data_IF_734418338012
#
_entry.id   IF_734418338012
#
_cell.length_a   1.000
_cell.length_b   1.000
_cell.length_c   1.000
_cell.angle_alpha   90.00
_cell.angle_beta   90.00
_cell.angle_gamma   90.00
#
_symmetry.space_group_name_H-M   'P 1'
#
loop_
_entity.id
_entity.type
_entity.pdbx_description
1 polymer ?
#
# COMPACT_ATOMS: atom_id res chain seq x y z
N UNK A 1 22.67 -18.06 29.01
CA UNK A 1 23.02 -16.50 27.62
C UNK A 1 22.92 -17.25 26.52
N UNK A 2 22.78 -17.25 25.50
CA UNK A 2 22.62 -17.91 24.23
C UNK A 2 24.18 -17.36 23.96
N UNK A 3 25.49 -17.98 23.34
CA UNK A 3 26.51 -17.75 22.77
C UNK A 3 26.06 -17.39 20.96
N UNK A 4 26.40 -16.14 20.75
CA UNK A 4 26.59 -15.98 19.35
C UNK A 4 27.39 -15.44 18.60
N UNK A 5 27.94 -16.57 17.78
CA UNK A 5 29.03 -17.12 17.13
C UNK A 5 29.42 -15.80 15.89
N UNK A 6 30.47 -15.29 15.31
CA UNK A 6 30.59 -14.42 14.19
C UNK A 6 30.13 -14.76 13.16
N UNK A 7 30.16 -15.99 12.31
CA UNK A 7 29.55 -16.41 11.33
C UNK A 7 27.94 -17.07 11.40
N UNK A 8 27.10 -16.55 12.61
CA UNK A 8 26.14 -16.70 12.56
C UNK A 8 25.01 -15.57 11.94
N UNK A 9 25.83 -14.47 11.21
CA UNK A 9 24.76 -13.43 10.34
C UNK A 9 24.97 -13.39 9.43
N UNK A 10 26.39 -14.54 8.84
CA UNK A 10 26.73 -14.53 7.45
C UNK A 10 25.16 -14.93 6.01
N UNK A 11 24.70 -15.94 6.87
CA UNK A 11 23.43 -16.73 6.37
C UNK A 11 22.19 -16.38 7.18
N UNK A 12 21.82 -14.98 7.28
CA UNK A 12 20.90 -14.83 8.15
C UNK A 12 19.94 -14.35 7.09
N UNK A 13 18.51 -14.94 7.89
CA UNK A 13 17.16 -14.26 7.37
C UNK A 13 16.68 -12.96 6.76
N UNK A 14 16.26 -12.55 6.11
CA UNK A 14 15.18 -11.17 6.15
C UNK A 14 14.66 -10.97 6.92
N UNK A 15 14.94 -10.21 7.68
CA UNK A 15 13.84 -10.09 9.21
C UNK A 15 13.37 -9.02 8.79
N UNK A 16 11.83 -8.89 8.77
CA UNK A 16 11.22 -7.52 9.06
C UNK A 16 11.37 -6.52 9.23
N UNK A 17 11.35 -5.22 9.58
CA UNK A 17 11.60 -3.72 10.35
C UNK A 17 11.23 -3.91 12.08
N UNK A 18 9.93 -4.76 11.94
CA UNK A 18 9.91 -4.92 13.63
C UNK A 18 10.46 -5.94 14.32
N UNK A 19 11.15 -6.67 13.93
CA UNK A 19 11.83 -7.93 14.07
C UNK A 19 13.52 -7.51 14.75
N UNK A 20 13.91 -6.19 13.59
CA UNK A 20 15.09 -5.57 14.14
C UNK A 20 14.78 -4.71 14.89
N UNK A 21 13.65 -3.49 14.94
CA UNK A 21 13.48 -2.99 15.94
C UNK A 21 13.17 -3.37 17.31
N UNK A 22 12.94 -4.30 17.87
CA UNK A 22 13.19 -5.56 18.94
C UNK A 22 13.84 -5.95 18.98
N UNK A 23 14.52 -6.60 18.33
CA UNK A 23 15.97 -6.85 18.38
C UNK A 23 17.19 -5.76 18.74
N UNK A 24 16.78 -4.61 18.51
CA UNK A 24 18.14 -3.61 18.80
C UNK A 24 17.38 -2.87 20.10
N UNK A 25 16.28 -2.79 20.68
CA UNK A 25 16.00 -2.30 21.86
C UNK A 25 16.51 -3.25 23.03
N UNK A 26 16.48 -4.45 22.75
CA UNK A 26 17.02 -5.66 23.55
C UNK A 26 18.68 -5.57 23.66
N UNK A 27 19.05 -5.14 22.23
CA UNK A 27 20.66 -5.00 22.41
C UNK A 27 21.41 -3.95 23.16
N UNK A 28 20.31 -2.71 23.58
CA UNK A 28 20.81 -1.78 24.31
C UNK A 28 20.91 -2.10 25.72
N UNK A 29 20.13 -2.87 25.71
CA UNK A 29 20.35 -3.04 27.50
C UNK A 29 21.42 -4.17 27.66
N UNK A 30 21.63 -5.11 26.25
CA UNK A 30 22.74 -5.78 26.27
C UNK A 30 24.16 -5.13 26.33
N UNK A 31 24.44 -3.60 25.64
CA UNK A 31 25.40 -2.86 25.80
C UNK A 31 25.47 -2.56 27.10
N UNK A 32 24.33 -2.19 27.65
CA UNK A 32 24.44 -1.34 28.96
C UNK A 32 25.12 -2.40 30.29
N UNK A 33 25.50 -3.60 29.46
CA UNK A 33 25.82 -4.84 30.73
C UNK A 33 27.25 -5.44 30.14
N UNK A 34 27.71 -4.62 28.86
CA UNK A 34 29.12 -4.98 28.72
C UNK A 34 30.10 -4.53 29.23
N UNK A 35 31.14 -4.99 30.07
CA UNK A 35 32.22 -4.55 30.63
C UNK A 35 34.18 -5.02 29.90
N UNK A 36 34.75 -3.83 30.03
CA UNK A 36 34.70 -2.77 29.80
C UNK A 36 33.30 -2.15 28.99
N UNK A 37 33.47 -0.88 28.79
CA UNK A 37 32.11 0.10 28.08
C UNK A 37 32.15 -0.58 26.41
N UNK A 38 31.39 -1.05 25.92
CA UNK A 38 31.58 -0.92 24.56
C UNK A 38 31.89 0.35 24.01
N UNK A 39 32.58 0.24 22.41
CA UNK A 39 32.53 1.84 21.41
C UNK A 39 31.18 2.38 21.46
N UNK A 40 31.68 3.48 22.02
CA UNK A 40 30.43 4.67 21.88
C UNK A 40 29.83 4.25 20.45
N UNK A 41 30.74 3.86 19.68
CA UNK A 41 29.78 3.60 18.30
C UNK A 41 29.15 2.61 18.16
N UNK A 42 29.01 1.85 18.89
CA UNK A 42 28.27 0.34 19.06
C UNK A 42 27.13 1.15 19.72
N UNK A 43 26.67 2.24 20.76
CA UNK A 43 25.89 2.50 20.80
C UNK A 43 25.01 3.23 20.34
N UNK A 44 25.73 4.41 19.51
CA UNK A 44 25.03 5.48 18.74
C UNK A 44 24.73 4.46 17.40
N UNK A 45 24.88 3.83 16.97
CA UNK A 45 24.27 2.95 15.64
C UNK A 45 23.41 2.10 16.16
N UNK A 46 23.03 1.68 17.25
CA UNK A 46 21.82 1.32 17.79
C UNK A 46 20.90 2.05 18.08
N UNK A 47 21.14 3.14 18.45
CA UNK A 47 20.32 4.24 18.95
C UNK A 47 19.50 4.61 17.30
N UNK A 48 20.69 4.93 16.44
CA UNK A 48 20.02 5.02 15.04
C UNK A 48 19.08 4.11 14.40
N UNK A 49 19.64 2.63 14.85
CA UNK A 49 18.61 1.61 14.26
C UNK A 49 17.16 1.61 14.93
N UNK A 50 17.00 1.90 15.95
CA UNK A 50 15.77 2.29 16.66
C UNK A 50 15.33 3.45 16.28
N UNK A 51 15.84 4.29 16.02
CA UNK A 51 14.95 5.59 15.29
C UNK A 51 14.30 5.23 14.26
N UNK A 52 15.33 4.48 13.35
CA UNK A 52 14.80 4.09 11.80
C UNK A 52 13.67 3.22 12.16
N UNK A 53 13.58 2.54 12.79
CA UNK A 53 12.74 1.25 12.53
C UNK A 53 11.26 2.26 13.70
N UNK A 54 11.75 2.81 14.13
CA UNK A 54 10.29 4.05 14.98
C UNK A 54 10.03 4.92 13.69
N UNK A 55 10.83 5.52 12.83
CA UNK A 55 10.23 6.22 12.17
C UNK A 55 9.46 5.38 10.73
N UNK A 56 9.80 4.20 10.63
CA UNK A 56 9.20 3.62 9.96
C UNK A 56 7.85 2.96 10.48
N UNK A 57 8.08 2.41 11.16
CA UNK A 57 6.69 2.36 12.39
C UNK A 57 5.30 3.11 11.94
N UNK A 58 5.64 4.47 12.36
CA UNK A 58 4.91 5.71 12.09
C UNK A 58 4.76 5.52 10.70
N UNK A 59 5.03 5.56 9.72
CA UNK A 59 5.02 5.81 8.51
C UNK A 59 4.23 4.62 8.12
N UNK A 60 4.58 3.72 7.75
CA UNK A 60 3.90 2.26 7.73
C UNK A 60 2.40 2.08 8.29
N UNK A 61 2.46 2.57 9.68
CA UNK A 61 0.91 2.83 10.11
C UNK A 61 0.07 3.81 9.12
N UNK A 62 0.73 5.23 9.19
CA UNK A 62 -0.13 6.02 7.95
C UNK A 62 0.08 5.74 6.91
N UNK A 63 0.56 4.66 6.36
CA UNK A 63 -0.05 3.91 5.09
C UNK A 63 -0.79 2.74 5.39
N UNK A 64 -1.13 1.62 6.08
CA UNK A 64 -2.03 1.18 6.34
C UNK A 64 -3.18 2.35 6.92
N UNK A 65 -3.25 3.15 7.42
CA UNK A 65 -4.39 3.42 7.84
C UNK A 65 -5.08 4.39 6.89
N UNK A 66 -4.51 5.34 5.10
CA UNK A 66 -4.45 5.41 3.95
C UNK A 66 -5.32 4.49 3.36
N UNK A 67 -4.57 3.06 3.66
CA UNK A 67 -4.84 1.73 2.69
C UNK A 67 -6.78 1.28 3.44
N UNK A 68 -6.56 1.91 4.86
CA UNK A 68 -7.77 0.81 5.20
C UNK A 68 -9.19 2.20 4.88
N UNK A 69 -8.44 3.24 5.26
CA UNK A 69 -9.73 4.65 4.72
C UNK A 69 -9.50 4.41 3.14
N UNK A 70 -10.28 3.07 3.06
CA UNK A 70 -10.56 2.48 1.87
C UNK A 70 -11.52 3.66 1.35
N UNK A 71 -12.05 4.53 0.22
CA UNK A 71 -12.31 5.38 -0.46
C UNK A 71 -13.36 5.92 0.62
N UNK A 72 -13.33 6.95 1.68
CA UNK A 72 -14.34 7.45 2.04
C UNK A 72 -15.90 7.19 1.51
N UNK A 73 -16.25 7.16 2.87
CA UNK A 73 -17.86 5.95 2.01
C UNK A 73 -18.68 7.26 0.89
N UNK A 74 -18.38 8.81 1.36
CA UNK A 74 -18.97 9.84 0.36
C UNK A 74 -18.12 9.77 -0.36
N UNK A 75 -16.59 9.60 -1.31
CA UNK A 75 -16.55 9.62 -2.42
C UNK A 75 -16.97 8.41 -2.85
N UNK A 76 -16.57 7.32 -2.37
CA UNK A 76 -17.21 6.24 -3.36
C UNK A 76 -18.69 6.33 -3.93
N UNK A 77 -19.75 6.75 -2.81
CA UNK A 77 -21.05 7.02 -3.37
C UNK A 77 -20.82 7.83 -4.54
N UNK A 78 -19.88 9.18 -4.50
CA UNK A 78 -20.04 10.09 -5.55
C UNK A 78 -19.44 9.71 -6.93
N UNK A 79 -18.41 8.44 -6.58
CA UNK A 79 -17.65 8.25 -7.65
C UNK A 79 -18.44 7.00 -8.71
N UNK A 80 -19.24 6.26 -8.17
CA UNK A 80 -20.69 5.53 -8.84
C UNK A 80 -21.54 6.06 -9.00
N UNK A 81 -21.83 7.33 -8.30
CA UNK A 81 -23.16 7.98 -8.67
C UNK A 81 -22.51 9.18 -10.43
N UNK A 82 -21.45 9.39 -10.26
CA UNK A 82 -20.88 9.82 -11.79
C UNK A 82 -20.43 8.76 -12.58
N UNK A 83 -20.39 7.31 -12.32
CA UNK A 83 -20.16 6.96 -13.98
C UNK A 83 -21.56 6.06 -14.04
N UNK A 84 -22.54 6.22 -13.00
CA UNK A 84 -24.04 6.12 -13.68
C UNK A 84 -24.77 7.02 -14.64
N UNK A 85 -24.06 8.13 -14.04
CA UNK A 85 -24.90 9.75 -14.81
C UNK A 85 -23.77 9.89 -15.84
N UNK A 86 -22.74 9.25 -16.17
CA UNK A 86 -21.60 9.09 -17.49
C UNK A 86 -22.11 8.46 -18.61
N UNK A 87 -23.03 7.19 -17.82
CA UNK A 87 -23.03 5.97 -18.71
C UNK A 87 -24.02 5.95 -19.25
N UNK A 88 -25.21 6.65 -18.38
CA UNK A 88 -26.65 6.93 -18.71
C UNK A 88 -26.66 8.11 -19.78
N UNK A 89 -25.80 9.18 -19.68
CA UNK A 89 -25.54 10.38 -20.42
C UNK A 89 -24.96 9.75 -22.14
N UNK A 90 -24.12 8.64 -22.41
CA UNK A 90 -23.67 8.36 -23.51
C UNK A 90 -24.44 7.49 -23.92
N UNK A 91 -25.35 5.91 -22.95
CA UNK A 91 -26.33 5.41 -23.70
C UNK A 91 -27.62 6.35 -23.69
N UNK A 92 -27.82 7.22 -23.63
CA UNK A 92 -29.10 8.20 -24.10
C UNK A 92 -28.66 8.90 -25.31
N UNK A 93 -27.20 9.51 -25.76
CA UNK A 93 -27.14 9.57 -26.95
C UNK A 93 -27.13 8.15 -28.29
N UNK A 94 -26.93 7.25 -27.85
CA UNK A 94 -26.75 5.97 -28.33
C UNK A 94 -28.00 6.07 -28.87
N UNK A 95 -29.34 6.19 -28.15
CA UNK A 95 -30.54 5.92 -28.22
C UNK A 95 -31.19 6.75 -28.82
N UNK A 96 -30.89 8.13 -28.98
CA UNK A 96 -31.01 8.89 -30.40
C UNK A 96 -30.84 8.82 -31.62
N UNK A 97 -29.39 8.17 -31.99
CA UNK A 97 -29.24 7.90 -32.82
C UNK A 97 -29.97 6.57 -33.41
N UNK A 98 -30.29 5.24 -32.87
CA UNK A 98 -31.19 4.44 -33.11
C UNK A 98 -32.42 4.36 -33.49
N UNK A 99 -33.19 5.63 -32.38
CA UNK A 99 -34.64 5.84 -32.35
C UNK A 99 -35.17 6.79 -33.20
N UNK A 100 -34.39 7.42 -34.02
CA UNK A 100 -34.60 8.51 -34.96
C UNK A 100 -33.90 8.40 -36.20
N UNK A 101 -34.24 8.53 -37.22
CA UNK A 101 -33.79 8.02 -38.65
C UNK A 101 -32.54 9.01 -39.13
N UNK A 102 -31.60 8.39 -39.73
CA UNK A 102 -30.43 8.96 -40.18
C UNK A 102 -30.27 10.11 -40.65
N UNK A 103 -31.01 10.72 -41.01
CA UNK A 103 -31.78 12.07 -41.84
C UNK A 103 -32.28 12.91 -40.64
N UNK A 104 -32.65 13.09 -39.51
CA UNK A 104 -32.97 13.70 -38.43
C UNK A 104 -32.01 14.29 -37.87
N UNK A 105 -32.36 15.87 -37.65
CA UNK A 105 -31.49 16.45 -36.68
C UNK A 105 -30.83 16.23 -35.29
N UNK A 106 -31.74 15.29 -34.59
CA UNK A 106 -31.82 14.53 -33.58
C UNK A 106 -30.51 13.41 -33.51
N UNK A 107 -30.87 12.22 -34.52
CA UNK A 107 -29.36 11.38 -34.67
C UNK A 107 -28.48 12.00 -35.43
N UNK A 108 -27.99 12.80 -36.24
CA UNK A 108 -26.72 13.83 -36.60
C UNK A 108 -25.73 14.33 -35.67
N UNK A 109 -26.96 14.99 -34.36
CA UNK A 109 -26.31 16.10 -33.40
C UNK A 109 -25.85 14.57 -32.58
N UNK A 110 -26.59 13.73 -32.33
CA UNK A 110 -26.28 13.13 -31.28
C UNK A 110 -25.08 11.82 -32.16
N UNK A 111 -25.05 11.72 -33.38
CA UNK A 111 -24.18 11.19 -33.77
C UNK A 111 -22.46 11.77 -33.79
N UNK A 112 -22.73 13.42 -33.89
CA UNK A 112 -21.43 14.30 -33.13
C UNK A 112 -20.93 14.16 -32.15
N UNK A 113 -21.92 13.80 -31.31
CA UNK A 113 -21.51 13.76 -29.76
C UNK A 113 -20.81 12.44 -29.49
N UNK A 114 -21.35 11.40 -30.19
CA UNK A 114 -20.78 10.08 -30.13
C UNK A 114 -19.21 9.71 -31.25
N UNK A 115 -18.67 10.59 -32.26
CA UNK A 115 -17.32 10.67 -33.05
C UNK A 115 -16.71 11.43 -32.35
N UNK A 116 -17.08 12.73 -31.36
CA UNK A 116 -16.39 13.72 -30.65
C UNK A 116 -16.02 13.36 -29.26
N UNK A 117 -16.37 14.32 -28.17
CA UNK A 117 -16.25 13.87 -26.82
C UNK A 117 -16.36 12.77 -26.31
N UNK A 118 -17.47 11.67 -26.69
CA UNK A 118 -18.40 10.36 -26.51
C UNK A 118 -17.30 9.52 -27.39
N UNK A 119 -16.36 9.51 -28.17
CA UNK A 119 -15.99 8.47 -28.73
C UNK A 119 -15.09 7.78 -27.75
N UNK A 120 -15.30 7.75 -26.87
CA UNK A 120 -14.68 6.91 -26.08
C UNK A 120 -15.57 5.27 -25.26
N UNK A 121 -14.75 4.42 -24.91
CA UNK A 121 -15.62 2.93 -24.34
C UNK A 121 -15.81 3.98 -22.89
N UNK A 122 -17.06 3.42 -22.48
CA UNK A 122 -17.10 4.43 -20.82
C UNK A 122 -16.75 3.07 -19.99
N UNK A 123 -16.73 2.08 -20.20
CA UNK A 123 -15.84 1.38 -19.15
C UNK A 123 -14.15 1.75 -18.34
N UNK A 124 -13.98 2.47 -20.37
CA UNK A 124 -12.28 2.77 -19.95
C UNK A 124 -12.28 4.28 -19.28
N UNK A 125 -13.28 4.42 -19.26
CA UNK A 125 -13.49 5.79 -18.01
C UNK A 125 -14.05 5.56 -16.80
N UNK A 126 -15.02 4.72 -16.64
CA UNK A 126 -15.49 4.52 -15.33
C UNK A 126 -14.28 3.30 -14.68
N UNK A 127 -13.50 2.40 -15.25
CA UNK A 127 -12.96 1.27 -14.01
C UNK A 127 -11.69 2.04 -13.96
N UNK A 128 -10.89 3.42 -14.59
CA UNK A 128 -9.82 3.73 -14.10
C UNK A 128 -9.02 4.32 -12.72
N UNK A 129 -8.14 5.19 -12.40
CA UNK A 129 -7.78 5.60 -11.15
C UNK A 129 -8.88 6.51 -11.15
N UNK A 130 -9.43 6.55 -10.17
CA UNK A 130 -10.18 8.22 -9.59
C UNK A 130 -9.48 9.70 -10.22
N UNK A 131 -8.37 9.71 -10.06
CA UNK A 131 -7.34 11.06 -10.41
C UNK A 131 -7.55 10.84 -12.27
N UNK A 132 -7.36 9.61 -12.84
CA UNK A 132 -7.43 9.35 -14.74
C UNK A 132 -8.58 9.63 -14.93
N UNK A 133 -9.94 9.45 -14.14
CA UNK A 133 -11.68 9.64 -14.24
C UNK A 133 -12.02 11.01 -14.26
N UNK A 134 -11.38 11.72 -12.83
CA UNK A 134 -11.62 12.96 -12.82
C UNK A 134 -10.98 13.87 -14.06
N UNK A 135 -9.47 13.18 -14.72
CA UNK A 135 -9.23 14.40 -15.56
C UNK A 135 -9.62 14.08 -16.73
N UNK A 136 -10.19 12.67 -17.39
CA UNK A 136 -10.53 11.90 -18.65
C UNK A 136 -12.19 12.98 -18.42
N UNK A 137 -13.08 12.80 -17.47
CA UNK A 137 -14.06 13.09 -17.28
C UNK A 137 -14.07 14.63 -17.04
N UNK A 138 -13.37 15.87 -16.86
CA UNK A 138 -13.60 17.08 -16.80
C UNK A 138 -12.87 17.88 -18.36
N UNK A 139 -11.82 16.51 -19.52
CA UNK A 139 -11.65 16.85 -20.57
C UNK A 139 -13.20 17.30 -21.83
N UNK A 140 -13.59 15.72 -21.22
CA UNK A 140 -15.10 15.62 -22.14
C UNK A 140 -15.42 16.69 -21.95
N UNK A 141 -16.06 17.14 -20.31
CA UNK A 141 -17.16 17.79 -19.95
C UNK A 141 -17.00 19.48 -20.33
N UNK A 142 -15.90 19.20 -20.40
CA UNK A 142 -15.07 21.34 -21.02
C UNK A 142 -15.34 21.22 -22.25
N UNK A 143 -14.96 19.95 -23.18
CA UNK A 143 -15.31 20.01 -24.95
C UNK A 143 -17.06 20.09 -25.31
N UNK A 144 -17.86 19.34 -24.30
CA UNK A 144 -18.78 19.44 -25.00
C UNK A 144 -19.66 20.38 -24.38
N UNK A 145 -19.12 21.29 -23.07
CA UNK A 145 -19.70 22.64 -22.80
C UNK A 145 -19.37 23.75 -23.69
N UNK A 146 -18.37 23.69 -24.74
CA UNK A 146 -17.87 24.20 -25.28
C UNK A 146 -17.84 24.62 -26.84
N UNK A 147 -18.21 23.42 -26.96
CA UNK A 147 -18.66 22.70 -28.83
C UNK A 147 -19.69 22.46 -28.88
N UNK A 148 -20.09 21.65 -28.11
CA UNK A 148 -21.22 20.37 -28.33
C UNK A 148 -23.00 20.84 -27.62
N UNK A 149 -22.50 22.36 -27.34
CA UNK A 149 -24.11 23.06 -26.52
C UNK A 149 -24.86 22.79 -27.46
N UNK A 150 -25.13 22.84 -28.63
CA UNK A 150 -25.99 22.98 -29.87
C UNK A 150 -26.90 21.36 -29.70
N UNK A 151 -25.92 20.76 -29.95
CA UNK A 151 -25.93 19.28 -30.43
C UNK A 151 -26.49 18.72 -28.96
N UNK A 152 -26.21 18.93 -27.66
CA UNK A 152 -26.91 18.61 -26.76
C UNK A 152 -28.38 18.99 -26.55
N UNK A 153 -28.60 20.24 -26.66
CA UNK A 153 -30.03 20.64 -26.89
C UNK A 153 -30.27 20.27 -28.12
N UNK A 154 -30.52 19.79 -29.09
CA UNK A 154 -30.89 19.37 -30.09
C UNK A 154 -31.12 18.09 -29.96
N UNK A 155 -30.52 17.13 -29.09
CA UNK A 155 -30.82 15.77 -28.56
C UNK A 155 -32.17 15.77 -27.56
N UNK A 156 -32.01 16.89 -26.47
CA UNK A 156 -32.77 16.99 -25.24
C UNK A 156 -32.59 16.72 -24.42
N UNK A 157 -31.20 16.41 -24.66
CA UNK A 157 -30.23 15.87 -23.41
C UNK A 157 -29.59 16.54 -22.00
N UNK A 158 -29.97 18.25 -22.53
CA UNK A 158 -29.65 19.36 -21.49
C UNK A 158 -29.78 19.06 -20.21
N UNK A 159 -31.30 18.51 -19.77
CA UNK A 159 -31.36 17.98 -18.13
C UNK A 159 -30.39 17.13 -17.94
N UNK A 160 -29.91 16.06 -18.77
CA UNK A 160 -28.75 14.98 -18.73
C UNK A 160 -27.55 15.55 -18.40
N UNK A 161 -27.07 16.21 -19.45
CA UNK A 161 -26.06 17.20 -18.99
C UNK A 161 -25.58 17.89 -17.88
N UNK A 162 -27.06 18.61 -17.05
CA UNK A 162 -26.69 19.27 -16.30
C UNK A 162 -26.44 18.52 -15.16
N UNK A 163 -26.88 17.22 -15.16
CA UNK A 163 -26.69 16.36 -13.90
C UNK A 163 -25.37 15.58 -14.24
N UNK A 164 -25.08 15.29 -14.77
CA UNK A 164 -23.95 14.69 -15.11
C UNK A 164 -22.56 15.73 -14.76
N UNK A 165 -22.85 17.15 -15.02
CA UNK A 165 -21.91 18.46 -14.60
C UNK A 165 -21.85 18.26 -13.25
N UNK A 166 -23.39 18.66 -12.47
CA UNK A 166 -23.23 18.52 -10.76
C UNK A 166 -22.82 16.98 -10.25
N UNK A 167 -22.71 16.17 -10.90
CA UNK A 167 -22.06 14.89 -10.19
C UNK A 167 -20.83 15.10 -10.42
N UNK A 168 -20.67 15.48 -11.36
CA UNK A 168 -18.92 15.49 -11.71
C UNK A 168 -18.12 16.54 -10.27
N UNK A 169 -19.01 17.51 -10.93
CA UNK A 169 -18.74 18.24 -9.58
C UNK A 169 -18.65 17.92 -8.25
N UNK A 170 -19.88 17.37 -7.47
CA UNK A 170 -19.56 17.14 -6.30
C UNK A 170 -19.27 15.62 -6.12
N UNK A 171 -18.01 15.16 -6.93
CA UNK A 171 -17.12 14.12 -7.02
C UNK A 171 -15.30 14.86 -6.71
N UNK A 172 -15.39 15.93 -7.70
CA UNK A 172 -14.26 16.60 -7.65
C UNK A 172 -14.03 17.15 -6.47
N UNK A 173 -14.91 17.85 -5.83
CA UNK A 173 -15.03 18.15 -4.56
C UNK A 173 -14.74 17.36 -3.27
N UNK A 174 -15.37 16.05 -3.38
CA UNK A 174 -14.44 15.23 -2.82
C UNK A 174 -13.77 14.38 -2.50
N UNK A 175 -12.99 14.27 -3.70
CA UNK A 175 -11.47 14.17 -4.57
C UNK A 175 -10.52 15.10 -3.79
N UNK A 176 -11.33 16.84 -4.16
CA UNK A 176 -10.64 18.05 -3.22
C UNK A 176 -10.37 17.55 -1.63
N UNK A 177 -11.25 17.33 -1.08
CA UNK A 177 -11.83 16.80 0.73
C UNK A 177 -10.44 16.00 1.15
N UNK A 178 -10.58 15.02 0.19
CA UNK A 178 -9.50 13.52 0.38
C UNK A 178 -8.33 13.70 0.58
N UNK A 179 -7.51 14.97 -0.77
CA UNK A 179 -6.68 14.83 -0.54
C UNK A 179 -5.73 15.76 0.55
N UNK A 180 -6.99 16.61 1.71
CA UNK A 180 -6.18 17.73 2.85
C UNK A 180 -5.49 16.42 3.69
N UNK A 181 -5.69 15.42 3.89
CA UNK A 181 -4.71 14.39 4.78
C UNK A 181 -3.06 14.47 4.43
N UNK A 182 -2.45 14.61 5.09
CA UNK A 182 -0.97 14.76 4.70
C UNK A 182 -0.68 13.03 3.60
N UNK A 183 0.15 13.67 2.68
CA UNK A 183 0.25 12.37 1.43
C UNK A 183 0.93 10.70 2.16
N UNK A 184 -0.10 10.25 2.27
CA UNK A 184 0.11 8.95 2.72
C UNK A 184 1.43 8.60 2.33
N UNK A 185 2.61 7.82 2.91
CA UNK A 185 4.02 7.58 2.13
C UNK A 185 3.58 6.47 1.22
N UNK A 186 4.95 6.01 0.23
CA UNK A 186 4.68 5.63 -0.41
C UNK A 186 4.90 4.13 -0.44
N UNK A 187 4.39 2.83 -1.25
CA UNK A 187 5.61 1.91 -1.27
C UNK A 187 6.60 1.61 -1.46
N UNK A 188 7.19 2.52 -2.05
CA UNK A 188 8.54 2.73 -2.50
C UNK A 188 9.25 3.39 -1.17
N UNK A 189 8.69 4.82 -0.54
CA UNK A 189 9.30 5.09 0.47
C UNK A 189 9.38 3.44 1.77
N UNK A 190 8.22 3.15 2.14
CA UNK A 190 8.61 2.32 2.81
C UNK A 190 9.45 0.73 2.62
N UNK A 191 9.38 0.43 1.02
CA UNK A 191 10.47 -0.29 1.02
C UNK A 191 11.99 0.09 1.48
N UNK A 192 12.47 1.23 0.67
CA UNK A 192 13.59 2.21 1.03
C UNK A 192 13.79 2.09 2.39
N UNK A 193 12.96 2.82 3.50
CA UNK A 193 12.98 3.09 4.83
C UNK A 193 13.62 1.16 4.72
N UNK A 194 12.64 0.18 4.50
CA UNK A 194 13.10 -1.40 5.06
C UNK A 194 14.63 -1.53 4.58
N UNK A 195 15.29 -1.19 3.91
CA UNK A 195 16.26 -1.67 2.90
C UNK A 195 17.54 -0.88 4.00
N UNK A 196 17.06 0.69 4.18
CA UNK A 196 17.91 1.19 4.88
C UNK A 196 18.16 0.85 6.36
N UNK A 197 16.98 0.14 7.20
CA UNK A 197 16.77 -0.50 8.11
C UNK A 197 17.76 -1.65 8.48
N UNK A 198 17.88 -2.37 7.41
CA UNK A 198 18.72 -3.77 7.04
C UNK A 198 19.72 -3.37 7.31
N UNK A 199 20.26 -2.40 5.98
CA UNK A 199 21.91 -1.81 6.44
C UNK A 199 22.24 -1.36 7.29
N UNK A 200 21.54 -0.80 8.20
CA UNK A 200 21.51 0.02 9.63
C UNK A 200 22.18 -1.14 10.41
N UNK A 201 21.25 -2.60 10.46
CA UNK A 201 20.99 -3.63 11.26
C UNK A 201 23.01 -4.55 10.89
N UNK A 202 22.84 -4.30 9.72
CA UNK A 202 24.37 -5.01 9.39
C UNK A 202 25.86 -4.39 9.33
N UNK A 203 25.40 -3.04 9.28
CA UNK A 203 26.62 -1.96 10.36
C UNK A 203 26.80 -2.68 11.62
N UNK A 204 25.59 -2.48 12.58
CA UNK A 204 25.53 -2.55 13.89
C UNK A 204 26.10 -3.81 14.29
N UNK A 205 26.14 -5.12 13.31
CA UNK A 205 26.70 -6.72 13.65
C UNK A 205 27.78 -6.60 13.06
N UNK A 206 28.67 -5.90 12.43
CA UNK A 206 29.97 -6.02 12.13
C UNK A 206 30.35 -4.97 13.34
N UNK A 207 30.23 -3.99 13.28
CA UNK A 207 30.69 -3.20 14.40
C UNK A 207 30.97 -4.06 15.83
N UNK A 208 30.06 -4.69 15.95
CA UNK A 208 29.71 -5.24 17.29
C UNK A 208 30.83 -6.45 16.69
N UNK A 209 30.87 -7.04 15.80
CA UNK A 209 31.71 -8.71 15.50
C UNK A 209 33.28 -8.01 15.87
N UNK A 210 33.61 -6.64 14.93
CA UNK A 210 35.00 -5.87 14.63
C UNK A 210 35.85 -5.85 16.25
N UNK A 211 34.44 -5.12 17.15
CA UNK A 211 34.76 -4.55 18.57
C UNK A 211 35.12 -5.88 19.63
N UNK A 212 34.21 -7.10 19.02
CA UNK A 212 34.61 -8.58 19.99
C UNK A 212 34.77 -9.49 19.36
N UNK A 213 36.49 -10.09 18.93
CA UNK A 213 36.47 -11.08 17.71
C UNK A 213 36.33 -12.21 18.69
N UNK A 214 36.66 -13.60 17.93
CA UNK A 214 36.77 -14.86 18.79
C UNK A 214 37.58 -15.65 19.40
N UNK A 215 38.58 -14.50 19.72
CA UNK A 215 39.64 -14.68 20.42
C UNK A 215 39.66 -14.77 22.07
N UNK A 216 39.00 -14.71 22.83
CA UNK A 216 38.78 -14.75 23.96
C UNK A 216 36.77 -15.13 24.30
N UNK A 217 36.94 -16.05 25.24
CA UNK A 217 35.74 -16.07 25.64
C UNK A 217 34.81 -14.74 26.29
N UNK A 218 35.28 -14.00 27.02
CA UNK A 218 35.00 -12.59 27.45
C UNK A 218 34.15 -11.85 25.98
N UNK A 219 35.46 -11.66 25.12
CA UNK A 219 34.65 -11.17 23.52
C UNK A 219 33.42 -11.98 23.12
N UNK A 220 33.59 -13.36 23.06
CA UNK A 220 32.66 -14.12 22.96
C UNK A 220 30.83 -13.89 23.89
N UNK A 221 30.77 -13.43 25.07
CA UNK A 221 30.31 -13.02 26.45
C UNK A 221 29.44 -11.62 26.03
N UNK A 222 30.54 -10.94 25.87
CA UNK A 222 30.07 -9.45 25.42
C UNK A 222 29.41 -8.76 23.93
N UNK A 223 30.37 -10.38 23.03
CA UNK A 223 29.16 -10.21 22.11
C UNK A 223 27.94 -10.83 21.62
N UNK A 224 27.51 -11.71 22.53
CA UNK A 224 26.34 -12.62 23.24
C UNK A 224 25.48 -11.49 23.86
N UNK A 225 25.74 -10.77 24.38
CA UNK A 225 24.91 -9.76 24.95
C UNK A 225 24.83 -8.48 24.18
N UNK A 226 25.06 -8.33 23.02
CA UNK A 226 24.58 -7.28 22.54
C UNK A 226 23.67 -8.10 21.26
N UNK A 227 24.72 -9.21 20.50
CA UNK A 227 23.95 -9.61 19.22
C UNK A 227 22.99 -10.85 19.54
N UNK A 228 22.44 -10.93 20.81
CA UNK A 228 21.80 -12.19 20.94
C UNK A 228 20.17 -12.35 21.50
N UNK A 229 19.74 -11.29 21.01
CA UNK A 229 18.69 -10.76 20.59
C UNK A 229 18.52 -10.73 18.96
N UNK A 230 19.58 -10.32 18.31
CA UNK A 230 19.22 -10.38 16.56
C UNK A 230 19.04 -12.37 16.25
N UNK A 231 20.40 -12.77 16.83
CA UNK A 231 20.39 -14.00 16.73
C UNK A 231 19.12 -14.98 17.21
N UNK A 232 18.34 -14.33 18.31
CA UNK A 232 17.24 -14.96 18.25
C UNK A 232 15.66 -15.19 17.75
N UNK A 233 16.29 -13.29 17.17
CA UNK A 233 14.87 -13.58 16.04
C UNK A 233 15.23 -14.32 14.80
N UNK A 234 16.38 -14.27 14.56
CA UNK A 234 16.86 -15.55 13.26
C UNK A 234 16.50 -16.79 13.56
N UNK A 235 16.73 -17.28 14.36
CA UNK A 235 16.23 -18.62 14.99
C UNK A 235 14.68 -18.57 14.97
N UNK A 236 13.80 -17.74 15.88
CA UNK A 236 12.69 -17.67 15.38
C UNK A 236 12.10 -17.57 13.73
N UNK A 237 12.57 -17.14 12.81
CA UNK A 237 12.72 -16.79 11.56
C UNK A 237 12.29 -18.40 10.74
N UNK A 238 13.93 -19.10 11.19
CA UNK A 238 14.27 -20.14 10.73
C UNK A 238 13.19 -21.27 11.38
N UNK A 239 12.55 -21.18 12.47
CA UNK A 239 11.58 -21.85 13.60
C UNK A 239 9.99 -21.63 12.74
N UNK A 240 9.95 -20.56 12.37
CA UNK A 240 8.63 -20.12 11.39
C UNK A 240 8.52 -20.52 10.19
N UNK A 241 10.10 -20.81 9.11
CA UNK A 241 9.69 -21.47 8.11
C UNK A 241 10.31 -22.58 7.86
N UNK A 242 10.58 -23.38 8.84
CA UNK A 242 10.74 -25.02 8.91
C UNK A 242 8.75 -25.36 9.22
N UNK A 243 7.89 -24.94 9.92
CA UNK A 243 7.12 -25.10 10.02
C UNK A 243 5.81 -25.21 9.03
N UNK A 244 6.46 -23.48 8.65
CA UNK A 244 5.13 -23.19 7.62
C UNK A 244 5.62 -23.19 6.22
N UNK A 245 6.15 -24.83 5.77
CA UNK A 245 6.47 -24.81 4.01
C UNK A 245 5.94 -24.39 3.27
N UNK A 246 6.33 -23.33 2.48
CA UNK A 246 5.48 -22.70 1.29
C UNK A 246 5.21 -21.23 1.80
N UNK A 247 4.90 -20.51 2.44
CA UNK A 247 4.92 -19.37 3.23
C UNK A 247 6.43 -18.99 3.37
N UNK A 248 5.90 -17.75 2.37
CA UNK A 248 7.38 -16.84 2.19
C UNK A 248 7.31 -15.19 2.76
N UNK A 249 6.89 -15.12 3.53
CA UNK A 249 6.05 -13.75 4.63
C UNK A 249 6.67 -14.47 5.90
N UNK A 250 7.38 -13.61 6.04
CA UNK A 250 7.95 -13.62 7.77
C UNK A 250 6.60 -12.80 8.71
N UNK A 251 5.82 -12.87 9.49
CA UNK A 251 4.74 -12.35 10.71
C UNK A 251 5.76 -11.02 10.90
N UNK A 252 5.66 -9.73 11.14
CA UNK A 252 5.92 -8.86 12.20
C UNK A 252 5.77 -9.46 13.50
N UNK A 253 6.43 -8.30 14.38
CA UNK A 253 6.80 -8.66 16.34
C UNK A 253 6.09 -6.95 16.36
N UNK A 254 5.46 -7.38 17.79
CA UNK A 254 5.03 -6.73 18.60
C UNK A 254 7.08 -5.61 19.43
N UNK A 255 6.88 -4.81 19.01
CA UNK A 255 8.48 -4.01 19.64
C UNK A 255 8.54 -4.10 20.59
N UNK A 256 7.30 -4.47 21.87
CA UNK A 256 8.07 -4.22 23.27
C UNK A 256 7.50 -5.97 23.82
N UNK A 257 7.27 -7.04 23.10
CA UNK A 257 6.72 -8.12 23.21
C UNK A 257 7.71 -9.13 22.79
N UNK A 258 7.73 -8.69 21.27
CA UNK A 258 8.61 -9.80 20.64
C UNK A 258 7.57 -11.15 20.05
N UNK A 259 6.75 -11.12 19.98
CA UNK A 259 5.76 -12.14 19.90
C UNK A 259 4.97 -11.36 18.60
N UNK A 260 4.83 -12.32 18.21
CA UNK A 260 4.31 -11.95 16.10
C UNK A 260 3.11 -11.67 16.48
N UNK A 261 2.65 -10.44 15.70
CA UNK A 261 1.64 -9.97 15.52
C UNK A 261 0.98 -10.77 14.34
N UNK A 262 -0.29 -11.49 14.63
CA UNK A 262 -1.47 -12.20 13.64
C UNK A 262 -2.03 -11.22 13.41
N UNK A 263 -1.58 -10.95 12.14
CA UNK A 263 -2.80 -10.58 11.38
C UNK A 263 -3.74 -11.29 11.01
N UNK A 264 -5.06 -11.62 11.52
CA UNK A 264 -5.81 -12.19 10.90
C UNK A 264 -6.32 -11.30 9.88
N UNK A 265 -6.14 -11.67 9.07
CA UNK A 265 -7.24 -11.24 7.56
C UNK A 265 -8.42 -11.22 7.74
N UNK A 266 -9.11 -10.59 8.21
CA UNK A 266 -11.05 -10.47 8.32
C UNK A 266 -11.23 -10.53 6.99
N UNK A 267 -10.69 -11.02 5.67
CA UNK A 267 -11.01 -10.84 4.16
C UNK A 267 -10.37 -12.50 4.21
N UNK A 268 -9.76 -13.10 5.23
CA UNK A 268 -9.77 -14.50 4.54
C UNK A 268 -11.19 -15.12 3.34
N UNK A 269 -10.91 -14.98 2.53
CA UNK A 269 -11.86 -15.90 1.31
C UNK A 269 -12.22 -16.96 2.00
N UNK A 270 -13.23 -16.98 2.14
CA UNK A 270 -13.93 -18.66 2.81
C UNK A 270 -13.63 -19.63 1.91
N UNK A 271 -13.18 -20.83 2.27
CA UNK A 271 -12.80 -21.77 1.70
C UNK A 271 -13.29 -22.08 0.10
N UNK A 272 -12.64 -22.32 -0.99
CA UNK A 272 -14.00 -22.25 -2.07
C UNK A 272 -14.00 -23.78 -1.80
N UNK A 273 -15.25 -24.34 -1.78
CA UNK A 273 -15.86 -25.30 -1.00
C UNK A 273 -15.74 -26.66 -2.41
N UNK A 274 -14.71 -27.82 -1.54
CA UNK A 274 -14.70 -29.25 -2.20
C UNK A 274 -15.71 -29.02 -3.87
N UNK A 275 -14.74 -28.92 -4.68
CA UNK A 275 -15.73 -29.66 -5.82
C UNK A 275 -15.80 -30.55 -5.50
N UNK A 276 -17.22 -31.16 -5.59
CA UNK A 276 -17.65 -32.96 -5.66
C UNK A 276 -17.68 -32.71 -6.74
N UNK A 277 -16.63 -33.85 -7.16
CA UNK A 277 -16.87 -34.83 -8.34
C UNK A 277 -18.19 -35.19 -8.46
N UNK A 278 -18.64 -34.74 -9.88
CA UNK A 278 -19.88 -35.59 -10.67
C UNK A 278 -19.55 -37.02 -10.37
N UNK A 279 -20.19 -37.87 -9.29
CA UNK A 279 -20.62 -39.63 -9.56
C UNK A 279 -20.87 -39.33 -10.85
N UNK A 280 -20.18 -39.98 -11.84
CA UNK A 280 -20.80 -40.55 -13.64
C UNK A 280 -21.08 -42.03 -12.98
N UNK A 281 -22.59 -42.32 -13.70
CA UNK A 281 -22.95 -43.76 -13.37
C UNK A 281 -22.24 -44.84 -14.15
#
# INVERSE_FOLDING_TARGET
MRIVSQSEFFNSYALPPSRLGWAARRAREGIGKVQPAPPPEIGACNEGLIAMTEHYAERHRAWQTARRERAAPELALSDNKLDKSFSNFVSRARMEVEDHGKDSVRAKAAQKLLDGPLNVEVFAVTNTAREDQEAILRSILNDLEASYAQDIEACGLSASFEVLQADFKAFAEAMSQAIKSEAAPTTEELQQLAADISSKSVELIHRVNGAYPTTSEEDRKNRSLILGPFALQNDRAAAFYRRNRGQNTLPDVDLDTGVDVVVTDENAQAPVGDVSEPANA
#
